data_IF_493618489428
#
_entry.id   IF_493618489428
#
_cell.length_a   1.000
_cell.length_b   1.000
_cell.length_c   1.000
_cell.angle_alpha   90.00
_cell.angle_beta   90.00
_cell.angle_gamma   90.00
#
_symmetry.space_group_name_H-M   'P 1'
#
loop_
_entity.id
_entity.type
_entity.pdbx_description
1 polymer ?
#
# COMPACT_ATOMS: atom_id res chain seq x y z
N UNK A 1 8.86 -15.93 31.08
CA UNK A 1 9.08 -14.46 30.53
C UNK A 1 7.50 -14.42 30.21
N UNK A 2 6.82 -13.42 30.72
CA UNK A 2 5.73 -12.96 30.51
C UNK A 2 4.79 -12.30 29.00
N UNK A 3 4.92 -12.92 28.05
CA UNK A 3 4.03 -12.36 27.01
C UNK A 3 3.33 -11.25 27.17
N UNK A 4 3.31 -10.28 27.50
CA UNK A 4 2.12 -9.12 27.55
C UNK A 4 1.44 -8.87 26.30
N UNK A 5 0.14 -9.64 26.41
CA UNK A 5 -0.81 -9.79 25.04
C UNK A 5 -1.42 -8.51 24.83
N UNK A 6 -0.52 -7.46 24.46
CA UNK A 6 -0.62 -6.15 24.37
C UNK A 6 -1.50 -6.16 23.35
N UNK A 7 -2.74 -6.26 23.01
CA UNK A 7 -3.87 -6.15 21.80
C UNK A 7 -3.33 -4.51 21.15
N UNK A 8 -2.65 -4.69 19.95
CA UNK A 8 -2.78 -3.51 19.06
C UNK A 8 -3.90 -3.77 18.08
N UNK A 9 -3.94 -2.33 17.11
CA UNK A 9 -4.69 -2.76 15.58
C UNK A 9 -3.40 -2.26 14.66
N UNK A 10 -3.68 -3.41 13.76
CA UNK A 10 -2.60 -3.33 12.52
C UNK A 10 -2.87 -2.46 11.35
N UNK A 11 -2.06 -1.30 11.01
CA UNK A 11 -2.63 -0.86 9.96
C UNK A 11 -1.33 -1.11 8.87
N UNK A 12 -1.72 -1.63 7.83
CA UNK A 12 -0.24 -2.53 7.18
C UNK A 12 -1.28 -1.90 5.34
N UNK A 13 0.02 -1.70 4.44
CA UNK A 13 0.33 -1.48 2.89
C UNK A 13 1.17 -2.73 2.87
N UNK A 14 0.78 -3.22 1.86
CA UNK A 14 1.63 -4.32 0.76
C UNK A 14 1.70 -4.08 -0.79
N UNK A 15 2.63 -3.40 -1.22
CA UNK A 15 3.16 -2.77 -2.85
C UNK A 15 4.41 -3.45 -3.39
N UNK A 16 4.25 -2.74 -4.39
CA UNK A 16 5.44 -2.61 -5.08
C UNK A 16 6.10 -1.55 -5.42
N UNK A 17 7.34 -0.98 -5.75
CA UNK A 17 7.96 0.10 -5.52
C UNK A 17 9.40 0.44 -6.02
N UNK A 18 9.71 1.41 -6.56
CA UNK A 18 11.24 1.35 -6.66
C UNK A 18 11.62 2.01 -5.24
N UNK A 19 12.88 1.36 -4.90
CA UNK A 19 13.20 2.23 -4.04
C UNK A 19 14.51 2.65 -3.84
N UNK A 20 15.21 3.50 -3.17
CA UNK A 20 15.89 5.10 -3.08
C UNK A 20 16.45 5.54 -2.75
N UNK A 21 17.56 6.24 -1.83
CA UNK A 21 17.42 7.20 -0.73
C UNK A 21 17.93 6.10 0.40
N UNK A 22 18.54 5.07 0.36
CA UNK A 22 18.54 4.15 1.40
C UNK A 22 19.80 4.99 2.26
N UNK A 23 19.95 5.25 3.57
CA UNK A 23 20.42 5.72 4.15
C UNK A 23 20.59 5.24 5.96
N UNK A 24 21.72 5.53 6.32
CA UNK A 24 21.72 5.50 8.04
C UNK A 24 21.20 7.04 8.53
N UNK A 25 20.18 6.68 8.98
CA UNK A 25 20.13 8.01 9.99
C UNK A 25 20.61 8.17 11.66
N UNK A 26 21.34 9.04 11.51
CA UNK A 26 21.99 8.98 12.55
C UNK A 26 21.62 10.40 13.81
N UNK A 27 21.76 10.13 14.85
CA UNK A 27 21.22 11.09 15.97
C UNK A 27 22.17 12.40 15.71
N UNK A 28 21.56 13.87 15.86
CA UNK A 28 22.25 14.86 15.27
C UNK A 28 22.68 15.32 17.31
N UNK A 29 23.83 16.48 17.03
CA UNK A 29 24.25 16.54 18.60
C UNK A 29 22.74 17.05 19.56
N UNK A 30 22.28 16.13 20.86
CA UNK A 30 21.43 16.45 21.64
C UNK A 30 20.27 15.32 21.12
N UNK A 31 20.03 14.80 20.37
CA UNK A 31 19.31 14.14 19.97
C UNK A 31 19.48 12.41 20.79
N UNK A 32 18.56 11.82 20.85
CA UNK A 32 19.02 10.59 21.97
C UNK A 32 17.79 9.27 21.17
N UNK A 33 18.05 8.99 19.79
CA UNK A 33 17.72 7.94 19.24
C UNK A 33 18.55 6.87 18.55
N UNK A 34 18.36 5.57 19.02
CA UNK A 34 19.31 4.92 18.01
C UNK A 34 18.91 4.96 16.44
N UNK A 35 20.76 5.15 16.22
CA UNK A 35 20.46 5.21 14.58
C UNK A 35 19.91 3.95 13.73
N UNK A 36 19.10 4.15 12.99
CA UNK A 36 18.46 3.56 11.97
C UNK A 36 18.23 3.42 10.12
N UNK A 37 18.26 2.28 9.88
CA UNK A 37 17.72 2.36 8.51
C UNK A 37 16.82 2.70 7.65
N UNK A 38 16.50 4.18 6.88
CA UNK A 38 15.73 4.71 6.51
C UNK A 38 15.78 4.65 4.70
N UNK A 39 15.03 4.32 4.03
CA UNK A 39 14.76 3.75 2.63
C UNK A 39 13.06 4.75 2.10
N UNK A 40 13.42 5.43 0.84
CA UNK A 40 12.37 5.76 0.14
C UNK A 40 11.82 5.00 -0.88
N UNK A 41 10.43 5.48 -1.31
CA UNK A 41 9.74 4.05 -1.73
C UNK A 41 9.21 4.79 -2.73
N UNK A 42 9.69 4.85 -4.07
CA UNK A 42 8.29 5.07 -5.15
C UNK A 42 7.35 3.88 -5.55
N UNK A 43 6.25 3.63 -5.03
CA UNK A 43 5.31 3.31 -4.77
C UNK A 43 4.07 2.98 -6.00
N UNK A 44 3.97 1.81 -6.94
CA UNK A 44 2.99 1.79 -7.79
C UNK A 44 1.42 1.89 -7.32
N UNK A 45 0.80 2.00 -7.91
CA UNK A 45 -0.97 2.42 -8.24
C UNK A 45 -1.30 2.33 -9.35
N UNK A 46 -2.54 2.53 -9.64
CA UNK A 46 -3.63 2.56 -10.94
C UNK A 46 -3.26 1.48 -12.02
N UNK A 47 -3.59 1.75 -13.04
CA UNK A 47 -3.16 0.59 -14.45
C UNK A 47 -2.30 0.62 -14.45
N UNK A 48 -1.57 -0.86 -15.00
CA UNK A 48 -0.32 -1.82 -15.40
C UNK A 48 0.23 -0.77 -17.06
N UNK A 49 -0.14 -0.10 -17.63
CA UNK A 49 -0.13 0.92 -18.68
C UNK A 49 -0.06 1.97 -18.64
N UNK A 50 -0.31 2.38 -17.24
CA UNK A 50 -0.42 3.72 -16.81
C UNK A 50 -0.29 4.20 -15.09
N UNK A 51 0.87 3.29 -15.00
CA UNK A 51 1.33 3.94 -13.66
C UNK A 51 1.68 5.03 -12.82
N UNK A 52 1.25 4.87 -11.74
CA UNK A 52 1.07 6.00 -10.89
C UNK A 52 2.14 6.23 -9.55
N UNK A 53 2.14 6.92 -8.80
CA UNK A 53 3.34 6.90 -7.78
C UNK A 53 2.97 7.37 -6.40
N UNK A 54 3.25 7.02 -5.46
CA UNK A 54 3.30 7.45 -3.84
C UNK A 54 4.28 7.18 -3.59
N UNK A 55 4.92 8.38 -2.74
CA UNK A 55 6.04 8.58 -2.36
C UNK A 55 6.00 7.80 -0.50
N UNK A 56 7.27 6.95 -0.09
CA UNK A 56 7.13 7.05 1.15
C UNK A 56 8.52 7.29 1.39
N UNK A 57 8.84 7.72 2.79
CA UNK A 57 10.00 7.24 3.72
C UNK A 57 10.10 6.93 4.59
N UNK A 58 10.31 5.77 4.76
CA UNK A 58 10.14 4.23 5.95
C UNK A 58 11.19 4.35 6.45
N UNK A 59 11.31 4.14 8.17
CA UNK A 59 12.15 3.56 8.80
C UNK A 59 12.08 1.73 8.50
N UNK A 60 13.15 1.53 8.46
CA UNK A 60 13.42 -0.04 8.37
C UNK A 60 13.48 -0.79 10.18
N UNK A 61 12.09 -1.05 10.10
CA UNK A 61 11.97 -2.05 11.67
C UNK A 61 11.88 -3.47 11.64
N UNK A 62 11.61 -3.91 10.52
CA UNK A 62 11.99 -5.14 10.24
C UNK A 62 13.45 -5.45 10.54
N UNK A 63 13.68 -6.63 11.06
CA UNK A 63 15.62 -7.17 11.04
C UNK A 63 15.94 -7.50 9.76
N UNK A 64 14.98 -8.19 8.86
CA UNK A 64 15.98 -8.88 7.34
C UNK A 64 15.63 -7.63 6.67
N UNK A 65 14.57 -6.65 6.62
CA UNK A 65 14.47 -5.50 5.99
C UNK A 65 15.45 -4.45 6.17
N UNK A 66 15.88 -4.22 7.45
CA UNK A 66 17.07 -3.77 7.51
C UNK A 66 18.24 -4.03 6.95
N UNK A 67 18.69 -5.37 7.32
CA UNK A 67 19.76 -5.97 6.62
C UNK A 67 19.64 -5.73 5.25
N UNK A 68 18.84 -5.63 4.50
CA UNK A 68 18.67 -5.48 3.06
C UNK A 68 18.81 -4.27 2.54
N UNK A 69 18.13 -3.48 3.53
CA UNK A 69 18.48 -2.05 2.53
C UNK A 69 20.17 -1.53 2.83
N UNK A 70 20.44 -2.58 4.03
CA UNK A 70 21.83 -2.15 4.70
C UNK A 70 23.24 -2.64 3.33
N UNK A 71 22.96 -4.16 2.89
CA UNK A 71 23.51 -4.65 2.03
C UNK A 71 23.29 -4.07 0.37
N UNK A 72 21.71 -3.69 0.34
CA UNK A 72 22.19 -3.01 -1.10
C UNK A 72 22.30 -1.22 -1.13
N UNK A 73 22.48 -0.58 -0.16
CA UNK A 73 22.73 0.63 -0.17
C UNK A 73 23.17 1.58 -1.00
N UNK A 74 24.80 1.19 -1.27
CA UNK A 74 25.39 1.25 -2.78
C UNK A 74 24.37 1.06 -4.45
N UNK A 75 23.67 0.37 -4.31
CA UNK A 75 22.86 -0.28 -5.96
C UNK A 75 21.45 0.56 -5.58
N UNK A 76 20.95 0.45 -4.46
CA UNK A 76 19.80 1.19 -4.23
C UNK A 76 19.75 2.60 -4.42
N UNK A 77 21.16 3.56 -3.81
CA UNK A 77 21.71 5.16 -4.08
C UNK A 77 22.29 5.15 -5.47
N UNK A 78 23.10 4.16 -6.26
CA UNK A 78 23.17 4.30 -7.68
C UNK A 78 21.96 4.66 -8.55
N UNK A 79 22.47 5.50 -9.70
CA UNK A 79 21.29 5.82 -10.42
C UNK A 79 21.12 5.26 -11.67
N UNK A 80 22.38 4.71 -11.50
CA UNK A 80 22.22 3.15 -12.91
C UNK A 80 21.55 2.41 -12.57
N UNK A 81 21.03 2.07 -11.88
CA UNK A 81 20.80 0.93 -11.75
C UNK A 81 18.91 0.95 -10.80
N UNK A 82 17.83 0.24 -11.39
CA UNK A 82 16.99 0.00 -10.92
C UNK A 82 16.60 -1.15 -10.12
N UNK A 83 16.09 -0.60 -8.75
CA UNK A 83 16.17 -1.15 -7.56
C UNK A 83 14.51 -1.69 -7.20
N UNK A 84 13.76 -2.78 -7.53
CA UNK A 84 12.29 -3.21 -7.39
C UNK A 84 12.39 -3.85 -6.23
N UNK A 85 11.47 -3.74 -5.48
CA UNK A 85 11.02 -4.11 -4.38
C UNK A 85 9.16 -4.45 -3.89
N UNK A 86 9.03 -5.89 -3.64
CA UNK A 86 7.83 -5.71 -2.82
C UNK A 86 8.27 -5.75 -1.10
N UNK A 87 7.61 -5.26 -0.63
CA UNK A 87 7.38 -4.27 0.60
C UNK A 87 6.06 -4.25 1.62
N UNK A 88 5.97 -4.40 2.69
CA UNK A 88 5.08 -4.68 3.58
C UNK A 88 4.98 -3.30 4.12
N UNK A 89 4.84 -2.23 4.32
CA UNK A 89 5.08 -0.80 5.42
C UNK A 89 3.61 -1.14 6.45
N UNK A 90 4.09 -0.93 7.90
CA UNK A 90 2.98 -0.20 8.87
C UNK A 90 3.02 0.90 9.32
N UNK A 91 1.66 1.31 9.64
CA UNK A 91 1.43 2.78 10.49
C UNK A 91 2.05 3.76 9.36
N UNK A 92 1.33 3.72 9.06
CA UNK A 92 1.45 5.01 7.54
C UNK A 92 1.18 6.48 8.04
N UNK A 93 1.89 6.96 8.26
CA UNK A 93 1.14 8.74 7.98
C UNK A 93 1.57 9.69 7.07
N UNK A 94 0.79 10.50 7.08
CA UNK A 94 1.42 11.62 5.89
C UNK A 94 2.47 12.95 7.27
N UNK A 95 3.44 12.83 5.68
CA UNK A 95 4.67 13.86 6.41
C UNK A 95 3.95 15.03 5.90
N UNK A 96 4.63 16.33 6.72
CA UNK A 96 4.44 18.07 6.18
C UNK A 96 4.18 18.19 4.84
N UNK A 97 3.65 18.66 3.86
CA UNK A 97 3.17 19.27 2.79
C UNK A 97 4.20 20.08 1.89
N UNK A 98 4.92 19.72 1.42
CA UNK A 98 5.93 20.22 0.43
C UNK A 98 5.48 20.30 -1.06
N UNK A 99 6.36 22.25 -1.57
CA UNK A 99 6.38 22.41 -3.12
C UNK A 99 7.38 21.65 -3.51
N UNK A 100 7.19 21.09 -4.84
CA UNK A 100 8.14 20.88 -6.05
C UNK A 100 7.91 20.49 -7.13
N UNK A 101 8.31 21.33 -8.00
CA UNK A 101 8.08 21.58 -9.41
C UNK A 101 6.99 21.94 -9.49
N UNK A 102 6.60 23.28 -8.55
CA UNK A 102 5.38 24.40 -8.75
C UNK A 102 4.10 22.80 -7.91
N UNK A 103 3.93 21.71 -7.61
CA UNK A 103 2.99 21.32 -7.14
C UNK A 103 3.32 21.06 -5.97
N UNK A 104 1.75 21.04 -5.05
CA UNK A 104 2.24 20.33 -3.63
C UNK A 104 2.16 18.99 -3.90
N UNK A 105 3.26 18.44 -2.84
CA UNK A 105 3.25 17.09 -2.49
C UNK A 105 3.19 16.69 -1.10
N UNK A 106 2.83 15.07 -0.89
CA UNK A 106 3.16 14.87 0.40
C UNK A 106 3.60 13.87 0.47
N UNK A 107 4.85 13.48 1.28
CA UNK A 107 5.53 12.23 1.66
C UNK A 107 4.77 11.29 2.41
N UNK A 108 4.72 10.29 2.53
CA UNK A 108 4.22 9.06 3.70
C UNK A 108 5.10 8.77 4.55
N UNK A 109 4.98 8.57 5.74
CA UNK A 109 5.76 7.92 6.59
C UNK A 109 5.35 6.78 7.25
N UNK A 110 6.28 5.91 7.64
CA UNK A 110 5.95 4.41 8.00
C UNK A 110 6.91 3.90 9.25
N UNK A 111 6.33 2.28 9.05
CA UNK A 111 7.36 1.31 9.05
C UNK A 111 7.63 0.19 8.17
N UNK A 112 8.59 0.58 7.39
CA UNK A 112 9.13 -0.90 6.82
C UNK A 112 9.20 -2.18 7.30
N UNK A 113 8.67 -3.04 7.58
CA UNK A 113 7.99 -4.34 8.46
C UNK A 113 9.29 -5.36 7.26
N UNK A 114 8.44 -5.16 6.09
CA UNK A 114 9.27 -6.84 5.19
C UNK A 114 9.67 -6.45 3.89
N UNK A 115 10.30 -7.12 3.54
CA UNK A 115 11.02 -6.85 2.13
C UNK A 115 11.05 -8.09 1.86
N UNK A 116 9.70 -8.57 0.60
CA UNK A 116 9.17 -9.72 0.33
C UNK A 116 10.63 -10.39 -0.88
N UNK A 117 10.85 -9.13 -2.04
CA UNK A 117 11.65 -9.85 -2.75
C UNK A 117 12.36 -8.43 -2.86
N UNK A 118 14.17 -8.39 -3.88
CA UNK A 118 14.55 -7.33 -4.19
C UNK A 118 14.69 -7.84 -6.13
N UNK A 119 14.47 -6.97 -6.58
CA UNK A 119 15.04 -7.23 -7.97
C UNK A 119 16.51 -5.73 -8.49
N UNK A 120 17.00 -5.61 -8.95
CA UNK A 120 18.06 -5.25 -9.22
C UNK A 120 18.24 -5.27 -10.97
N UNK A 121 17.84 -4.46 -11.62
CA UNK A 121 17.52 -4.69 -13.35
C UNK A 121 17.09 -5.75 -13.95
N UNK A 122 15.78 -5.88 -13.20
CA UNK A 122 14.88 -6.91 -13.26
C UNK A 122 15.49 -8.80 -12.95
N UNK A 123 16.43 -8.73 -12.91
CA UNK A 123 17.11 -10.01 -11.85
C UNK A 123 16.86 -10.13 -10.60
N UNK A 124 16.45 -10.89 -9.95
CA UNK A 124 16.16 -10.99 -8.42
C UNK A 124 17.30 -11.81 -7.98
N UNK A 125 17.46 -10.51 -6.62
CA UNK A 125 19.17 -10.65 -5.89
C UNK A 125 18.67 -10.91 -4.38
N UNK A 126 17.52 -10.89 -3.98
CA UNK A 126 16.66 -11.28 -3.00
C UNK A 126 15.52 -11.76 -2.99
N UNK A 127 15.18 -12.76 -2.11
CA UNK A 127 13.68 -12.97 -1.88
C UNK A 127 13.42 -13.25 0.00
N UNK A 128 12.74 -13.23 0.91
CA UNK A 128 12.65 -13.33 2.11
C UNK A 128 12.11 -14.81 1.93
N UNK A 129 12.63 -15.68 3.14
CA UNK A 129 11.97 -16.74 3.25
C UNK A 129 10.80 -17.13 3.53
N UNK A 130 9.99 -18.01 2.94
CA UNK A 130 8.80 -17.64 3.48
C UNK A 130 8.19 -18.16 5.36
N UNK A 131 7.77 -17.70 6.28
CA UNK A 131 7.76 -18.06 6.82
C UNK A 131 7.06 -19.28 7.06
N UNK A 132 7.70 -20.62 7.37
CA UNK A 132 7.55 -21.92 7.53
C UNK A 132 6.21 -22.01 8.14
N UNK A 133 5.30 -22.59 7.81
CA UNK A 133 3.86 -23.36 9.22
C UNK A 133 4.38 -24.21 9.67
N UNK A 134 5.32 -24.03 10.61
CA UNK A 134 5.93 -25.16 11.58
C UNK A 134 5.42 -24.46 12.83
N UNK A 135 4.50 -24.19 13.80
CA UNK A 135 4.04 -24.38 14.91
C UNK A 135 2.34 -24.25 15.03
N UNK A 136 2.31 -25.59 14.66
CA UNK A 136 0.28 -25.49 15.17
C UNK A 136 -0.51 -27.00 14.40
N UNK A 137 0.34 -27.82 14.23
CA UNK A 137 0.04 -29.13 14.00
C UNK A 137 -0.16 -29.57 15.17
N UNK A 138 -1.31 -29.75 16.23
CA UNK A 138 -1.83 -30.55 17.18
C UNK A 138 -3.13 -31.32 16.49
N UNK A 139 -3.42 -32.82 16.92
CA UNK A 139 -3.79 -33.66 16.74
C UNK A 139 -4.92 -33.32 18.21
N UNK A 140 -6.27 -33.35 17.61
CA UNK A 140 -7.34 -33.37 18.78
C UNK A 140 -8.42 -34.22 17.30
N UNK A 141 -8.26 -35.63 17.08
CA UNK A 141 -9.27 -36.31 16.89
C UNK A 141 -10.27 -36.74 17.84
N UNK A 142 -11.62 -36.25 18.47
CA UNK A 142 -12.47 -36.73 18.96
C UNK A 142 -13.52 -36.97 18.50
N UNK A 143 -13.85 -37.42 17.24
CA UNK A 143 -15.15 -38.15 16.83
C UNK A 143 -15.88 -38.97 18.40
N UNK A 144 -17.40 -38.76 18.72
CA UNK A 144 -18.36 -39.52 18.96
C UNK A 144 -19.23 -40.31 18.20
N UNK A 145 -19.20 -41.32 17.75
CA UNK A 145 -20.20 -41.72 17.04
C UNK A 145 -21.84 -41.82 17.37
N UNK A 146 -22.53 -41.68 16.56
CA UNK A 146 -24.34 -42.26 16.20
C UNK A 146 -25.11 -41.63 17.26
N UNK A 147 -26.30 -41.51 15.98
CA UNK A 147 -27.65 -42.05 16.30
C UNK A 147 -28.18 -42.05 15.44
N UNK A 148 -28.15 -43.43 14.01
CA UNK A 148 -29.43 -43.44 13.63
C UNK A 148 -30.77 -44.13 14.10
N UNK A 149 -32.02 -43.95 13.37
CA UNK A 149 -32.58 -43.79 12.07
C UNK A 149 -33.96 -43.46 12.54
N UNK A 150 -34.51 -42.49 11.82
CA UNK A 150 -36.19 -43.07 11.30
C UNK A 150 -36.22 -42.61 10.08
N UNK A 151 -37.05 -43.87 8.77
CA UNK A 151 -37.58 -43.65 7.73
C UNK A 151 -38.78 -42.59 7.63
N UNK A 152 -39.65 -42.17 6.76
CA UNK A 152 -39.92 -42.76 5.41
C UNK A 152 -40.90 -41.98 4.59
N UNK A 153 -40.16 -42.09 3.14
CA UNK A 153 -40.70 -42.46 1.92
C UNK A 153 -42.16 -41.75 1.09
N UNK A 154 -42.09 -41.21 0.30
CA UNK A 154 -43.56 -40.81 -1.01
C UNK A 154 -43.47 -39.92 -1.29
N UNK A 155 -43.74 -39.03 -2.44
CA UNK A 155 -43.81 -40.13 -3.73
C UNK A 155 -44.09 -38.54 -4.92
N UNK A 156 -43.74 -38.98 -6.30
CA UNK A 156 -44.10 -38.40 -6.79
C UNK A 156 -45.45 -36.87 -7.19
N UNK A 157 -45.30 -36.25 -8.01
CA UNK A 157 -45.81 -36.07 -9.11
C UNK A 157 -46.31 -34.77 -10.02
N UNK A 158 -45.58 -34.66 -11.10
CA UNK A 158 -45.55 -33.34 -12.31
C UNK A 158 -47.03 -32.94 -11.76
N UNK A 159 -46.90 -30.99 -12.16
CA UNK A 159 -47.13 -30.64 -13.27
C UNK A 159 -46.77 -28.93 -13.67
N UNK A 160 -46.77 -29.01 -14.94
CA UNK A 160 -46.73 -27.53 -15.69
C UNK A 160 -47.88 -26.74 -15.87
N UNK A 161 -47.80 -25.34 -16.03
CA UNK A 161 -48.31 -24.21 -16.43
C UNK A 161 -48.08 -23.00 -16.52
N UNK A 162 -47.33 -22.64 -17.42
CA UNK A 162 -47.34 -20.53 -18.29
C UNK A 162 -47.01 -19.81 -17.73
N UNK A 163 -46.84 -18.72 -18.37
CA UNK A 163 -46.86 -17.77 -18.68
C UNK A 163 -47.10 -16.28 -18.16
N UNK A 164 -45.42 -15.26 -17.93
CA UNK A 164 -45.70 -14.05 -18.62
C UNK A 164 -45.64 -13.09 -17.69
N UNK A 165 -44.64 -12.10 -18.19
CA UNK A 165 -44.64 -10.43 -17.56
C UNK A 165 -44.55 -10.44 -16.44
N UNK A 166 -43.40 -9.35 -16.15
CA UNK A 166 -42.85 -7.96 -16.42
C UNK A 166 -41.94 -7.60 -15.91
N UNK A 167 -41.20 -6.65 -16.61
CA UNK A 167 -40.16 -5.20 -16.15
C UNK A 167 -39.73 -5.05 -14.79
N UNK A 168 -38.98 -4.85 -14.17
CA UNK A 168 -38.11 -3.17 -14.00
C UNK A 168 -36.95 -3.56 -13.39
N UNK A 169 -35.98 -2.37 -13.94
CA UNK A 169 -34.66 -2.33 -13.27
C UNK A 169 -34.76 -1.53 -11.48
N UNK A 170 -33.80 -1.87 -10.73
CA UNK A 170 -32.63 -0.66 -10.20
C UNK A 170 -31.69 -1.66 -9.17
N UNK A 171 -30.31 -1.53 -9.71
CA UNK A 171 -29.69 -1.48 -8.57
C UNK A 171 -28.64 -0.13 -8.55
N UNK A 172 -28.23 -0.09 -7.26
CA UNK A 172 -27.41 0.93 -7.03
C UNK A 172 -26.38 1.64 -7.41
N UNK A 173 -26.54 3.80 -8.33
CA UNK A 173 -25.35 3.87 -8.89
C UNK A 173 -25.06 5.07 -7.62
N UNK A 174 -23.66 4.77 -7.63
CA UNK A 174 -22.96 5.60 -7.11
C UNK A 174 -22.20 6.38 -7.35
N UNK A 175 -22.18 7.34 -8.36
CA UNK A 175 -20.64 8.06 -9.13
C UNK A 175 -19.95 8.65 -8.37
N UNK A 176 -18.91 8.55 -8.65
CA UNK A 176 -17.96 9.81 -8.77
C UNK A 176 -17.06 9.76 -9.78
N UNK A 177 -17.20 10.01 -10.67
CA UNK A 177 -15.65 9.74 -11.57
C UNK A 177 -15.41 11.29 -12.03
N UNK A 178 -13.99 11.09 -11.67
CA UNK A 178 -12.91 12.26 -11.63
C UNK A 178 -12.84 12.04 -13.45
N UNK A 179 -13.73 12.69 -14.18
CA UNK A 179 -13.03 12.83 -15.87
C UNK A 179 -12.10 14.10 -16.06
N UNK A 180 -10.88 13.75 -16.57
CA UNK A 180 -9.92 14.56 -16.63
C UNK A 180 -10.26 14.34 -18.41
N UNK A 181 -10.24 15.46 -19.03
CA UNK A 181 -10.48 16.34 -20.41
C UNK A 181 -8.70 16.74 -20.88
N UNK A 182 -8.58 15.67 -22.39
CA UNK A 182 -7.57 15.99 -22.56
C UNK A 182 -7.39 17.60 -23.21
N UNK A 183 -6.31 18.17 -23.00
CA UNK A 183 -5.63 19.16 -23.77
C UNK A 183 -5.45 19.24 -25.23
N UNK A 184 -5.87 19.76 -26.06
CA UNK A 184 -5.68 20.14 -27.35
C UNK A 184 -4.75 21.69 -26.93
N UNK A 185 -3.65 21.61 -27.44
CA UNK A 185 -2.50 22.73 -28.15
C UNK A 185 -3.27 23.91 -29.14
N UNK A 186 -3.19 25.09 -28.72
CA UNK A 186 -3.69 26.21 -29.89
C UNK A 186 -3.33 27.37 -29.04
N UNK A 187 -2.63 28.46 -29.95
CA UNK A 187 -2.21 29.09 -29.30
C UNK A 187 -3.05 30.74 -29.40
N UNK A 188 -2.64 31.35 -28.37
CA UNK A 188 -3.22 32.81 -27.72
C UNK A 188 -3.59 33.58 -26.26
N UNK A 189 -2.60 34.56 -26.73
CA UNK A 189 -2.90 35.45 -25.07
C UNK A 189 -3.90 36.19 -25.65
N UNK A 190 -4.62 37.25 -24.77
CA UNK A 190 -4.49 37.95 -23.36
C UNK A 190 -4.92 37.76 -22.08
N UNK A 191 -4.39 38.26 -21.37
CA UNK A 191 -5.58 38.63 -20.28
C UNK A 191 -4.97 38.87 -18.87
N UNK A 192 -4.68 40.10 -18.48
CA UNK A 192 -3.76 40.65 -17.51
C UNK A 192 -5.25 40.76 -16.41
N UNK A 193 -4.97 39.84 -15.21
CA UNK A 193 -5.50 40.34 -14.04
C UNK A 193 -4.78 40.87 -13.18
N UNK A 194 -5.10 42.51 -13.04
CA UNK A 194 -4.94 42.99 -12.31
C UNK A 194 -5.24 43.10 -10.46
N UNK A 195 -4.56 42.44 -9.81
CA UNK A 195 -5.48 42.30 -8.22
C UNK A 195 -5.05 43.78 -7.38
N UNK A 196 -5.82 44.40 -7.49
CA UNK A 196 -5.82 44.98 -6.55
C UNK A 196 -6.16 45.16 -5.30
N UNK A 197 -4.35 45.51 -4.69
CA UNK A 197 -4.64 45.38 -2.54
C UNK A 197 -4.53 46.32 -2.53
N UNK A 198 -5.82 46.91 -1.69
CA UNK A 198 -6.03 48.30 -1.07
C UNK A 198 -5.22 47.47 0.72
N UNK A 199 -4.27 48.37 0.52
CA UNK A 199 -3.66 47.98 2.04
C UNK A 199 -4.23 49.48 3.33
N UNK A 200 -4.76 49.18 4.42
CA UNK A 200 -5.44 49.67 5.15
C UNK A 200 -3.95 50.32 5.77
N UNK A 201 -4.84 51.92 5.97
CA UNK A 201 -4.30 53.36 6.91
C UNK A 201 -4.17 53.26 8.09
N UNK A 202 -2.88 53.46 8.50
CA UNK A 202 -2.66 53.56 9.78
C UNK A 202 -3.58 54.60 10.83
N UNK A 203 -3.61 54.28 11.73
CA UNK A 203 -4.78 55.45 13.23
C UNK A 203 -4.06 54.70 14.21
#
# INVERSE_FOLDING_TARGET
MSTSNNLYFDLHTTGLGYLGRAREVKPKAGQRFTPFWAVSISAFHGPRDAISYVFFDVKATGAESEKVIQEFEDVINDKEHKVLAGFNIGDMYPDEPYEKDGKLRVTLKGRLLRIMWVKVDGKTVYSAPQPSDTEGAKDDDQTPAAVSADQQEASSESDKVDQAHSETTSGPVNGNAYSHSPVTDGQGLPGSYSVNIQMPSES
#
